data_IF_639151420495
#
_entry.id   IF_639151420495
#
_cell.length_a   1.000
_cell.length_b   1.000
_cell.length_c   1.000
_cell.angle_alpha   90.00
_cell.angle_beta   90.00
_cell.angle_gamma   90.00
#
_symmetry.space_group_name_H-M   'P 1'
#
loop_
_entity.id
_entity.type
_entity.pdbx_description
1 polymer ?
#
# COMPACT_ATOMS: atom_id res chain seq x y z
N UNK A 1 -45.63 62.99 -15.41
CA UNK A 1 -44.97 61.72 -14.47
C UNK A 1 -43.85 60.95 -14.42
N UNK A 2 -42.93 60.59 -13.49
CA UNK A 2 -41.84 60.22 -13.92
C UNK A 2 -41.50 58.45 -13.23
N UNK A 3 -40.89 57.96 -14.48
CA UNK A 3 -40.42 56.79 -14.99
C UNK A 3 -38.93 56.77 -14.34
N UNK A 4 -39.12 55.42 -12.89
CA UNK A 4 -37.65 54.77 -12.48
C UNK A 4 -37.43 53.29 -12.18
N UNK A 5 -36.98 53.10 -13.31
CA UNK A 5 -37.16 51.40 -13.34
C UNK A 5 -35.91 51.40 -12.25
N UNK A 6 -35.99 50.26 -11.35
CA UNK A 6 -35.50 49.92 -10.06
C UNK A 6 -34.51 48.80 -11.17
N UNK A 7 -33.38 48.77 -11.22
CA UNK A 7 -32.29 48.10 -11.66
C UNK A 7 -31.56 47.15 -10.24
N UNK A 8 -31.89 46.16 -10.03
CA UNK A 8 -31.10 45.27 -9.32
C UNK A 8 -29.89 44.15 -9.72
N UNK A 9 -28.66 45.04 -9.69
CA UNK A 9 -27.68 44.56 -9.67
C UNK A 9 -27.49 43.14 -8.61
N UNK A 10 -27.55 42.55 -9.06
CA UNK A 10 -27.20 40.75 -8.27
C UNK A 10 -25.78 40.48 -8.74
N UNK A 11 -24.61 41.52 -7.70
CA UNK A 11 -23.70 41.23 -7.68
C UNK A 11 -22.94 39.70 -7.27
N UNK A 12 -22.76 38.84 -8.48
CA UNK A 12 -22.39 37.85 -8.43
C UNK A 12 -20.89 37.46 -7.90
N UNK A 13 -21.37 37.44 -6.53
CA UNK A 13 -19.52 37.15 -5.89
C UNK A 13 -18.97 35.95 -6.26
N UNK A 14 -18.29 35.12 -7.09
CA UNK A 14 -17.46 34.90 -7.79
C UNK A 14 -16.27 34.71 -6.49
N UNK A 15 -16.53 33.52 -5.61
CA UNK A 15 -15.45 33.19 -5.00
C UNK A 15 -14.25 32.41 -5.75
N UNK A 16 -13.82 32.69 -6.82
CA UNK A 16 -12.92 31.98 -7.77
C UNK A 16 -11.78 32.02 -6.14
N UNK A 17 -12.20 31.17 -5.65
CA UNK A 17 -11.28 30.40 -4.64
C UNK A 17 -9.66 29.86 -5.53
N UNK A 18 -8.70 30.26 -5.52
CA UNK A 18 -7.80 30.36 -6.39
C UNK A 18 -7.09 28.33 -5.68
N UNK A 19 -7.57 27.28 -6.64
CA UNK A 19 -7.05 25.79 -5.95
C UNK A 19 -5.97 25.81 -5.84
N UNK A 20 -5.19 25.84 -4.05
CA UNK A 20 -3.69 26.00 -3.87
C UNK A 20 -2.94 24.70 -4.68
N UNK A 21 -2.12 25.09 -5.48
CA UNK A 21 -1.03 24.82 -6.33
C UNK A 21 -0.86 23.09 -5.69
N UNK A 22 -1.15 22.24 -5.82
CA UNK A 22 -1.52 20.97 -5.11
C UNK A 22 0.35 20.37 -5.88
N UNK A 23 0.85 21.20 -6.18
CA UNK A 23 2.47 20.87 -7.30
C UNK A 23 3.17 20.82 -5.94
N UNK A 24 3.27 21.05 -4.50
CA UNK A 24 4.48 21.03 -3.60
C UNK A 24 4.16 20.19 -1.85
N UNK A 25 3.37 18.86 -2.37
CA UNK A 25 3.19 18.03 -1.28
C UNK A 25 4.90 17.34 -1.43
N UNK A 26 5.49 17.95 -0.29
CA UNK A 26 6.77 17.13 -0.25
C UNK A 26 6.84 16.01 0.41
N UNK A 27 6.90 14.54 -0.73
CA UNK A 27 7.03 13.63 0.07
C UNK A 27 8.51 13.10 0.04
N UNK A 28 8.32 12.46 1.03
CA UNK A 28 9.59 11.44 1.27
C UNK A 28 9.89 10.25 0.65
N UNK A 29 11.19 9.85 1.25
CA UNK A 29 11.75 8.05 0.26
C UNK A 29 11.82 7.58 1.20
N UNK A 30 11.52 5.99 1.63
CA UNK A 30 12.30 5.18 2.73
C UNK A 30 13.69 4.71 2.27
N UNK A 31 14.31 5.25 2.95
CA UNK A 31 15.94 4.87 2.23
C UNK A 31 16.66 3.42 3.17
N UNK A 32 16.87 2.87 1.98
CA UNK A 32 17.83 1.31 2.02
C UNK A 32 18.97 1.15 1.84
N UNK A 33 19.60 1.24 2.79
CA UNK A 33 21.13 0.76 2.22
C UNK A 33 20.97 -0.36 1.83
N UNK A 34 21.59 -0.24 0.41
CA UNK A 34 21.70 -1.67 -0.41
C UNK A 34 22.47 -1.50 -1.45
N UNK A 35 23.56 -2.20 -1.96
CA UNK A 35 24.35 -2.22 -3.28
C UNK A 35 23.68 -2.10 -4.31
N UNK A 36 22.76 -2.47 -4.78
CA UNK A 36 21.89 -3.17 -5.83
C UNK A 36 19.87 -2.22 -5.33
N UNK A 37 19.81 -2.09 -6.44
CA UNK A 37 18.03 -1.45 -5.87
C UNK A 37 17.25 -2.83 -6.23
N UNK A 38 17.38 -3.23 -4.90
CA UNK A 38 16.28 -4.72 -5.14
C UNK A 38 14.95 -4.51 -4.31
N UNK A 39 14.61 -3.44 -3.42
CA UNK A 39 13.72 -3.08 -2.50
C UNK A 39 13.70 -1.89 -2.61
N UNK A 40 11.89 -1.45 -2.99
CA UNK A 40 11.57 -0.34 -3.48
C UNK A 40 11.71 0.41 -2.69
N UNK A 41 11.82 1.60 -2.64
CA UNK A 41 12.16 2.96 -1.94
C UNK A 41 10.98 3.56 -1.33
N UNK A 42 9.81 3.41 -1.12
CA UNK A 42 8.39 3.57 -1.14
C UNK A 42 8.23 5.18 -0.97
N UNK A 43 7.37 5.70 -1.67
CA UNK A 43 7.27 7.06 -0.87
C UNK A 43 6.21 7.32 0.18
N UNK A 44 6.29 8.20 0.85
CA UNK A 44 5.73 8.40 2.22
C UNK A 44 5.51 10.17 2.41
N UNK A 45 4.43 10.45 3.09
CA UNK A 45 4.15 11.85 3.60
C UNK A 45 4.08 11.64 4.96
N UNK A 46 4.55 12.79 5.69
CA UNK A 46 4.19 12.87 6.97
C UNK A 46 2.86 13.02 7.71
N UNK A 47 3.30 12.15 8.78
CA UNK A 47 1.60 12.11 9.87
C UNK A 47 1.76 13.22 10.23
N UNK A 48 0.67 14.21 9.55
CA UNK A 48 -0.04 15.27 10.25
C UNK A 48 -0.75 14.39 11.96
N UNK A 49 -0.52 14.96 12.92
CA UNK A 49 -1.13 14.51 14.07
C UNK A 49 -2.15 14.34 13.89
N UNK A 50 -2.81 13.30 13.95
CA UNK A 50 -4.19 12.16 13.79
C UNK A 50 -4.55 12.55 14.85
N UNK A 51 -5.85 12.99 15.19
CA UNK A 51 -6.77 12.71 16.25
C UNK A 51 -6.86 11.24 16.55
N UNK A 52 -6.12 10.46 18.26
CA UNK A 52 -7.00 9.57 18.00
C UNK A 52 -8.08 8.96 17.63
N UNK A 53 -8.20 8.13 16.20
CA UNK A 53 -9.56 7.74 16.23
C UNK A 53 -9.91 6.01 17.14
N UNK A 54 -10.75 6.35 17.46
CA UNK A 54 -10.93 4.99 18.21
C UNK A 54 -11.01 3.82 17.06
N UNK A 55 -9.92 3.04 17.71
CA UNK A 55 -9.74 1.84 16.85
C UNK A 55 -11.06 0.89 17.23
N UNK A 56 -11.75 -0.01 16.44
CA UNK A 56 -12.55 -0.69 16.70
C UNK A 56 -12.30 -1.97 17.54
N UNK A 57 -12.93 -2.16 18.91
CA UNK A 57 -12.29 -3.59 19.52
C UNK A 57 -12.82 -4.72 18.77
N UNK A 58 -12.03 -5.47 18.36
CA UNK A 58 -11.85 -6.81 17.51
C UNK A 58 -12.37 -8.01 18.48
N UNK A 59 -13.68 -8.77 18.35
CA UNK A 59 -13.92 -9.92 19.09
C UNK A 59 -13.12 -10.96 18.93
N UNK A 60 -12.49 -11.62 19.92
CA UNK A 60 -11.49 -12.84 19.96
C UNK A 60 -11.38 -13.83 19.28
N UNK A 61 -11.46 -13.74 18.03
CA UNK A 61 -11.14 -14.98 17.15
C UNK A 61 -10.12 -15.80 17.40
N UNK A 62 -9.64 -17.20 17.07
CA UNK A 62 -8.31 -18.00 17.01
C UNK A 62 -7.24 -16.94 16.40
N UNK A 63 -6.75 -16.53 17.17
CA UNK A 63 -5.25 -15.81 16.53
C UNK A 63 -4.07 -16.30 16.35
N UNK A 64 -3.83 -15.84 15.05
CA UNK A 64 -2.69 -16.71 14.41
C UNK A 64 -1.71 -16.37 15.22
N UNK A 65 -0.43 -17.23 14.91
CA UNK A 65 0.67 -17.07 15.88
C UNK A 65 1.49 -15.87 14.69
N UNK A 66 2.58 -15.30 15.06
CA UNK A 66 3.31 -14.16 14.43
C UNK A 66 3.63 -14.95 12.90
N UNK A 67 4.45 -15.99 13.09
CA UNK A 67 5.06 -16.71 11.99
C UNK A 67 4.10 -17.09 10.96
N UNK A 68 2.47 -17.61 11.54
CA UNK A 68 1.25 -17.69 11.10
C UNK A 68 0.64 -16.59 9.65
N UNK A 69 0.86 -15.68 10.80
CA UNK A 69 0.09 -14.41 9.95
C UNK A 69 1.22 -13.95 9.42
N UNK A 70 2.38 -13.97 9.39
CA UNK A 70 3.16 -13.78 8.20
C UNK A 70 2.78 -14.61 7.14
N UNK A 71 2.95 -15.92 6.99
CA UNK A 71 3.18 -16.72 5.99
C UNK A 71 1.86 -17.11 5.01
N UNK A 72 0.89 -16.87 6.22
CA UNK A 72 -0.82 -16.85 5.06
C UNK A 72 -1.02 -15.55 5.00
N UNK A 73 -0.59 -14.70 5.57
CA UNK A 73 -0.61 -13.15 4.50
C UNK A 73 0.23 -13.09 3.27
N UNK A 74 1.23 -13.02 3.22
CA UNK A 74 2.09 -13.27 2.06
C UNK A 74 1.85 -14.23 1.19
N UNK A 75 1.27 -15.50 1.66
CA UNK A 75 0.93 -16.21 0.73
C UNK A 75 -0.42 -15.83 -0.07
N UNK A 76 -1.60 -15.73 0.63
CA UNK A 76 -2.73 -14.72 -0.14
C UNK A 76 -1.88 -13.85 -0.96
N UNK A 77 -1.37 -12.28 -0.71
CA UNK A 77 -0.85 -11.77 -1.86
C UNK A 77 -0.27 -12.36 -3.14
N UNK A 78 0.66 -13.15 -2.83
CA UNK A 78 1.35 -14.29 -3.91
C UNK A 78 -0.12 -14.59 -4.95
N UNK A 79 -1.07 -15.21 -4.40
CA UNK A 79 -1.55 -15.77 -4.97
C UNK A 79 -2.75 -14.23 -5.67
N UNK A 80 -3.08 -13.32 -5.38
CA UNK A 80 -3.49 -12.44 -5.46
C UNK A 80 -2.41 -11.49 -6.93
N UNK A 81 -0.95 -11.33 -6.75
CA UNK A 81 -0.43 -11.41 -7.52
C UNK A 81 0.03 -12.25 -8.86
N UNK A 82 -0.09 -13.79 -8.84
CA UNK A 82 -0.33 -14.26 -9.74
C UNK A 82 -1.54 -14.05 -10.79
N UNK A 83 -2.94 -14.29 -9.92
CA UNK A 83 -4.38 -13.54 -10.41
C UNK A 83 -3.90 -12.20 -11.34
N UNK A 84 -3.17 -11.35 -11.30
CA UNK A 84 -3.04 -10.24 -11.80
C UNK A 84 -2.17 -10.42 -12.88
N UNK A 85 -1.35 -11.20 -12.89
CA UNK A 85 -0.56 -11.41 -13.92
C UNK A 85 -1.01 -12.28 -14.98
N UNK A 86 -2.09 -13.17 -14.74
CA UNK A 86 -2.41 -14.11 -15.29
C UNK A 86 -1.24 -15.46 -15.47
N UNK A 87 -0.83 -15.47 -14.20
CA UNK A 87 0.11 -16.80 -14.34
C UNK A 87 -1.10 -17.81 -13.59
N UNK A 88 -1.05 -18.86 -13.86
CA UNK A 88 -1.60 -20.08 -13.64
C UNK A 88 -1.16 -20.64 -12.11
N UNK A 89 -2.13 -20.45 -11.57
CA UNK A 89 -2.09 -20.67 -9.87
C UNK A 89 -1.42 -22.24 -10.24
N UNK A 90 -0.24 -22.61 -9.70
CA UNK A 90 0.05 -23.92 -9.48
C UNK A 90 -0.95 -24.24 -8.07
N UNK A 91 -1.25 -25.61 -8.45
CA UNK A 91 -2.33 -25.97 -7.44
C UNK A 91 -1.23 -27.09 -6.87
N UNK A 92 0.32 -26.88 -6.98
CA UNK A 92 1.18 -27.47 -6.34
C UNK A 92 1.31 -27.03 -4.66
N UNK A 93 0.36 -27.11 -3.63
CA UNK A 93 0.32 -26.87 -2.33
C UNK A 93 1.71 -27.62 -1.70
N UNK A 94 2.71 -27.55 -2.28
CA UNK A 94 4.08 -28.04 -1.48
C UNK A 94 4.74 -27.13 -0.60
N UNK A 95 4.34 -27.45 0.53
CA UNK A 95 5.25 -26.35 1.27
C UNK A 95 5.37 -27.10 2.74
N UNK A 96 6.45 -27.56 3.02
CA UNK A 96 6.40 -28.59 4.07
C UNK A 96 6.04 -28.06 5.46
N UNK A 97 7.06 -26.95 5.65
CA UNK A 97 6.87 -26.15 6.88
C UNK A 97 5.19 -25.75 7.77
N UNK A 98 4.35 -24.93 6.39
CA UNK A 98 3.38 -24.95 6.51
C UNK A 98 1.93 -26.04 5.92
N UNK A 99 2.50 -26.89 5.53
CA UNK A 99 1.02 -28.34 4.81
C UNK A 99 0.22 -28.07 5.29
N UNK A 100 0.02 -28.02 6.39
CA UNK A 100 -1.08 -28.17 7.95
C UNK A 100 -2.05 -26.75 7.64
N UNK A 101 -1.22 -25.70 8.00
CA UNK A 101 -1.93 -24.59 7.18
C UNK A 101 -2.69 -24.29 6.28
N UNK A 102 -1.65 -24.62 5.15
CA UNK A 102 -2.47 -24.34 3.75
C UNK A 102 -3.52 -25.22 4.02
N UNK A 103 -3.29 -26.30 4.51
CA UNK A 103 -4.82 -27.75 4.39
C UNK A 103 -6.06 -26.87 5.30
N UNK A 104 -5.75 -26.27 6.37
CA UNK A 104 -6.41 -25.63 7.08
C UNK A 104 -6.88 -24.65 6.87
N UNK A 105 -5.87 -23.54 5.65
CA UNK A 105 -6.69 -22.39 5.63
C UNK A 105 -7.07 -22.31 3.99
N UNK A 106 -7.03 -23.19 3.35
CA UNK A 106 -6.88 -22.91 1.66
C UNK A 106 -8.24 -22.52 1.12
N UNK A 107 -9.46 -22.63 1.48
CA UNK A 107 -10.68 -22.47 1.13
C UNK A 107 -10.55 -20.94 1.01
N UNK A 108 -10.09 -20.40 2.51
CA UNK A 108 -10.22 -19.14 3.01
C UNK A 108 -9.16 -18.27 2.21
N UNK A 109 -7.71 -18.95 2.05
CA UNK A 109 -6.85 -18.01 0.48
C UNK A 109 -7.49 -18.13 -0.43
N UNK A 110 -8.24 -19.03 -1.16
CA UNK A 110 -8.30 -18.86 -2.41
C UNK A 110 -9.85 -17.71 -2.56
N UNK A 111 -10.25 -17.67 -1.35
CA UNK A 111 -11.74 -16.72 -1.16
C UNK A 111 -10.95 -15.42 -1.46
N UNK A 112 -11.10 -14.85 -2.74
CA UNK A 112 -10.73 -13.13 -3.29
C UNK A 112 -12.28 -12.85 -4.63
N UNK A 113 -13.17 -11.74 -4.47
CA UNK A 113 -13.75 -10.82 -5.11
C UNK A 113 -12.95 -10.11 -5.67
N UNK A 114 -11.65 -9.69 -5.05
CA UNK A 114 -10.94 -8.19 -5.65
C UNK A 114 -10.99 -8.29 -6.63
N UNK A 115 -11.23 -7.25 -7.59
CA UNK A 115 -10.55 -7.27 -9.11
C UNK A 115 -9.50 -6.15 -9.17
N UNK A 116 -8.65 -6.30 -9.83
CA UNK A 116 -6.94 -5.67 -9.85
C UNK A 116 -6.82 -5.07 -11.59
N UNK A 117 -6.39 -3.94 -11.39
CA UNK A 117 -6.31 -3.69 -13.12
C UNK A 117 -4.71 -2.35 -12.95
N UNK A 118 -4.01 -3.27 -14.03
CA UNK A 118 -2.77 -2.42 -13.81
C UNK A 118 -2.79 -1.13 -14.82
N UNK A 119 -3.65 -1.31 -16.04
CA UNK A 119 -3.79 -0.20 -16.96
C UNK A 119 -4.52 0.76 -16.06
N UNK A 120 -3.58 1.97 -15.98
CA UNK A 120 -3.73 3.51 -15.56
C UNK A 120 -2.87 4.56 -16.17
N UNK A 121 -3.44 5.82 -16.13
CA UNK A 121 -2.34 6.92 -16.80
C UNK A 121 -1.39 7.03 -15.59
N UNK A 122 -0.40 6.27 -15.81
CA UNK A 122 0.96 6.32 -15.08
C UNK A 122 1.81 7.56 -15.30
N UNK A 123 1.56 8.18 -16.48
CA UNK A 123 2.04 9.31 -16.39
C UNK A 123 1.63 10.16 -15.62
N UNK A 124 0.37 10.44 -15.46
CA UNK A 124 -0.39 11.53 -14.75
C UNK A 124 -0.24 11.70 -13.31
N UNK A 125 -0.17 10.05 -12.72
CA UNK A 125 -0.35 9.91 -11.51
C UNK A 125 1.15 10.44 -11.16
N UNK A 126 2.15 9.79 -12.36
CA UNK A 126 4.02 10.24 -11.56
C UNK A 126 4.23 12.31 -11.42
N UNK A 127 2.75 12.71 -12.32
CA UNK A 127 2.83 14.48 -12.56
C UNK A 127 2.17 15.03 -11.15
N UNK A 128 1.48 14.26 -10.49
CA UNK A 128 0.65 14.79 -9.48
C UNK A 128 0.56 14.88 -7.93
N UNK A 129 0.45 14.99 -6.75
CA UNK A 129 0.49 13.83 -5.76
C UNK A 129 0.13 13.21 -5.59
N UNK A 130 -0.71 12.41 -6.65
CA UNK A 130 -0.64 11.10 -6.47
C UNK A 130 0.61 9.62 -6.12
N UNK A 131 1.42 10.17 -6.67
CA UNK A 131 2.61 9.32 -6.35
C UNK A 131 2.26 9.14 -5.02
N UNK A 132 1.73 9.64 -3.98
CA UNK A 132 1.88 8.84 -2.63
C UNK A 132 0.80 7.97 -2.68
N UNK A 133 -0.12 7.79 -3.26
CA UNK A 133 -1.10 6.61 -2.94
C UNK A 133 -0.83 5.61 -4.32
N UNK A 134 0.21 5.89 -4.86
CA UNK A 134 0.74 4.78 -5.93
C UNK A 134 2.29 4.20 -6.04
N UNK A 135 1.92 3.33 -4.89
CA UNK A 135 3.11 2.69 -4.45
C UNK A 135 4.33 2.03 -5.72
N UNK A 136 3.30 1.36 -6.80
CA UNK A 136 3.87 1.24 -8.13
C UNK A 136 4.86 2.05 -8.76
N UNK A 137 4.88 3.14 -8.60
CA UNK A 137 5.57 4.08 -9.02
C UNK A 137 6.86 4.02 -8.09
N UNK A 138 7.25 3.12 -7.45
CA UNK A 138 8.23 2.81 -6.58
C UNK A 138 9.68 1.73 -6.76
N UNK A 139 8.21 0.79 -7.33
CA UNK A 139 8.94 -0.63 -8.00
C UNK A 139 10.31 -0.03 -9.06
N UNK A 140 11.22 -1.55 -8.50
CA UNK A 140 12.36 -1.26 -9.50
C UNK A 140 11.84 -1.72 -11.44
N UNK A 141 12.62 -1.32 -12.17
CA UNK A 141 12.35 -0.91 -13.85
C UNK A 141 13.22 -2.11 -13.76
N UNK A 142 14.85 -1.45 -14.09
CA UNK A 142 15.40 -2.65 -14.31
C UNK A 142 16.68 -3.06 -13.52
N UNK A 143 17.08 -2.54 -11.95
CA UNK A 143 17.42 -2.49 -10.90
C UNK A 143 18.13 -1.64 -11.06
N UNK A 144 18.56 -0.58 -12.04
CA UNK A 144 18.97 0.96 -11.81
C UNK A 144 18.07 1.93 -11.33
N UNK A 145 16.70 1.88 -12.10
CA UNK A 145 15.82 3.00 -11.66
C UNK A 145 14.19 2.54 -11.41
N UNK A 146 13.53 3.36 -10.85
CA UNK A 146 12.20 3.13 -10.11
C UNK A 146 11.07 3.56 -11.52
N UNK A 147 9.95 3.40 -11.71
CA UNK A 147 9.06 3.16 -12.46
C UNK A 147 8.31 4.93 -12.14
N UNK A 148 8.39 5.49 -11.21
CA UNK A 148 8.69 6.93 -11.14
C UNK A 148 9.63 7.48 -12.11
N UNK A 149 11.23 6.96 -12.03
CA UNK A 149 12.17 7.78 -12.27
C UNK A 149 11.95 7.78 -13.99
N UNK A 150 11.90 6.07 -14.52
CA UNK A 150 11.71 5.72 -15.37
C UNK A 150 10.89 6.69 -16.68
N UNK A 151 9.85 6.82 -15.82
CA UNK A 151 8.24 7.88 -16.35
C UNK A 151 8.58 9.51 -16.60
N UNK A 152 9.67 9.47 -15.58
CA UNK A 152 9.94 11.49 -15.83
C UNK A 152 11.21 11.36 -16.89
N UNK A 153 11.93 10.40 -17.37
CA UNK A 153 12.83 10.26 -17.67
C UNK A 153 12.61 10.05 -19.67
N UNK A 154 11.51 8.68 -19.15
CA UNK A 154 11.13 8.37 -20.60
C UNK A 154 9.40 9.38 -21.38
N UNK A 155 9.99 9.68 -22.67
CA UNK A 155 8.55 10.33 -23.19
C UNK A 155 7.09 9.46 -22.84
N UNK A 156 6.67 7.96 -22.59
CA UNK A 156 6.14 7.18 -23.11
C UNK A 156 6.67 5.96 -22.01
N UNK A 157 5.44 5.33 -21.18
CA UNK A 157 5.41 4.22 -20.68
C UNK A 157 4.24 3.38 -20.92
N UNK A 158 4.24 2.47 -21.74
CA UNK A 158 3.70 1.34 -21.76
C UNK A 158 2.82 0.67 -20.71
N UNK A 159 2.04 -0.60 -20.79
CA UNK A 159 1.08 -1.36 -19.94
C UNK A 159 2.49 -2.27 -19.95
N UNK A 160 3.09 -2.82 -20.91
CA UNK A 160 4.17 -4.14 -21.17
C UNK A 160 5.37 -3.50 -19.89
N UNK A 161 5.68 -2.53 -19.94
CA UNK A 161 6.46 -1.75 -18.91
C UNK A 161 6.25 -2.01 -17.46
N UNK A 162 5.18 -1.77 -17.16
CA UNK A 162 4.60 -1.63 -15.94
C UNK A 162 4.31 -3.19 -15.34
N UNK A 163 3.89 -4.09 -16.37
CA UNK A 163 3.36 -5.41 -15.90
C UNK A 163 4.64 -6.27 -15.69
N UNK A 164 5.58 -6.17 -16.72
CA UNK A 164 7.14 -6.52 -16.29
C UNK A 164 8.13 -6.07 -14.94
N UNK A 165 7.50 -4.38 -14.79
CA UNK A 165 8.05 -4.26 -13.45
C UNK A 165 6.88 -4.81 -11.97
N UNK A 166 5.64 -5.22 -12.25
CA UNK A 166 5.25 -5.64 -11.48
C UNK A 166 5.34 -7.45 -11.44
N UNK A 167 5.81 -8.44 -12.41
CA UNK A 167 6.50 -9.51 -12.47
C UNK A 167 7.62 -9.54 -11.70
N UNK A 168 8.43 -8.50 -11.88
CA UNK A 168 9.87 -8.75 -10.94
C UNK A 168 9.48 -8.24 -9.80
N UNK A 169 8.70 -7.56 -9.37
CA UNK A 169 8.62 -7.39 -7.73
C UNK A 169 7.79 -8.94 -7.05
N UNK A 170 6.74 -9.36 -7.97
CA UNK A 170 6.04 -10.52 -7.97
C UNK A 170 7.59 -11.79 -7.55
N UNK A 171 8.10 -11.93 -8.10
CA UNK A 171 9.52 -12.92 -8.09
C UNK A 171 10.04 -13.00 -7.06
N UNK A 172 10.34 -11.61 -5.89
CA UNK A 172 10.98 -11.51 -4.67
C UNK A 172 9.99 -11.87 -4.09
N UNK A 173 8.58 -11.72 -3.98
CA UNK A 173 7.73 -12.49 -2.81
C UNK A 173 7.42 -13.76 -3.14
N UNK A 174 7.63 -13.98 -4.40
CA UNK A 174 7.54 -15.59 -4.41
C UNK A 174 8.62 -16.06 -4.08
N UNK A 175 10.04 -15.68 -4.31
CA UNK A 175 11.31 -15.90 -3.18
C UNK A 175 10.93 -16.63 -1.94
N UNK A 176 10.06 -14.74 -1.34
CA UNK A 176 10.35 -15.18 0.38
C UNK A 176 9.19 -16.10 0.47
N UNK A 177 8.20 -16.53 -0.27
CA UNK A 177 7.33 -17.52 -0.18
C UNK A 177 7.79 -19.04 -0.53
N UNK A 178 8.57 -18.96 -0.96
CA UNK A 178 9.13 -20.19 -0.99
C UNK A 178 10.65 -20.88 0.26
N UNK A 179 11.20 -19.57 0.02
CA UNK A 179 11.93 -19.97 1.65
C UNK A 179 11.29 -20.22 2.49
N UNK A 180 10.50 -19.66 3.11
CA UNK A 180 9.13 -20.08 4.33
C UNK A 180 8.98 -21.29 3.77
N UNK A 181 8.42 -21.72 2.85
CA UNK A 181 8.28 -23.35 2.43
C UNK A 181 9.26 -24.18 2.64
N UNK A 182 10.49 -23.93 2.73
CA UNK A 182 11.44 -25.07 2.55
C UNK A 182 11.99 -24.64 4.30
N UNK A 183 12.19 -23.57 4.74
CA UNK A 183 12.88 -23.70 6.01
C UNK A 183 11.96 -23.02 6.87
N UNK A 184 10.81 -22.59 6.84
CA UNK A 184 9.49 -22.39 7.74
C UNK A 184 10.08 -20.66 8.26
N UNK A 185 11.15 -19.93 7.73
CA UNK A 185 11.51 -18.62 7.90
C UNK A 185 12.07 -18.03 6.27
N UNK A 186 12.14 -16.73 7.02
CA UNK A 186 12.75 -15.48 5.67
C UNK A 186 13.56 -14.64 6.12
N UNK A 187 14.76 -13.52 5.75
CA UNK A 187 14.66 -12.50 6.22
C UNK A 187 13.44 -11.36 6.27
N UNK A 188 12.72 -11.46 5.53
CA UNK A 188 11.80 -10.79 5.85
C UNK A 188 10.20 -11.12 6.77
N UNK A 189 10.39 -12.22 7.17
CA UNK A 189 10.03 -12.84 8.24
C UNK A 189 10.89 -12.02 9.74
N UNK A 190 12.20 -12.39 9.78
CA UNK A 190 12.68 -11.97 10.83
C UNK A 190 12.68 -10.48 10.83
N UNK A 191 12.58 -9.55 10.15
CA UNK A 191 11.65 -7.90 10.04
C UNK A 191 10.58 -7.98 10.51
N UNK A 192 9.55 -8.60 9.93
CA UNK A 192 8.27 -8.66 10.65
C UNK A 192 8.34 -8.83 11.99
N UNK A 193 9.06 -9.79 12.46
CA UNK A 193 8.47 -10.56 14.02
C UNK A 193 9.93 -9.41 14.67
N UNK A 194 10.65 -8.79 14.40
CA UNK A 194 11.52 -7.83 15.17
C UNK A 194 10.66 -6.61 15.60
N UNK A 195 9.54 -6.25 14.08
CA UNK A 195 9.19 -5.03 14.27
C UNK A 195 7.45 -5.44 15.74
N UNK A 196 6.89 -6.96 15.37
CA UNK A 196 5.81 -6.93 16.00
C UNK A 196 6.29 -7.50 17.24
N UNK A 197 7.74 -7.41 17.72
CA UNK A 197 8.18 -7.34 19.19
C UNK A 197 8.46 -6.33 19.56
N UNK A 198 9.59 -5.35 19.44
CA UNK A 198 9.82 -4.38 19.62
C UNK A 198 9.17 -3.33 19.52
N UNK A 199 7.93 -3.00 18.65
CA UNK A 199 7.90 -1.91 17.61
C UNK A 199 6.14 -1.41 18.33
N UNK A 200 5.74 -2.83 17.78
CA UNK A 200 3.94 -3.20 18.33
C UNK A 200 3.94 -2.13 19.67
N UNK A 201 5.15 -3.01 20.53
CA UNK A 201 4.40 -2.88 22.20
C UNK A 201 4.62 -1.46 22.65
N UNK A 202 5.54 -0.52 22.00
CA UNK A 202 5.64 0.94 21.59
C UNK A 202 4.78 1.99 21.34
N UNK A 203 3.61 2.40 22.15
CA UNK A 203 2.51 3.35 21.43
C UNK A 203 3.31 4.83 21.79
N UNK A 204 4.31 5.22 21.56
CA UNK A 204 5.18 6.27 21.50
C UNK A 204 5.27 6.32 20.01
N UNK A 205 6.34 5.11 19.59
CA UNK A 205 6.60 4.73 18.46
C UNK A 205 5.82 4.82 16.87
N UNK A 206 4.40 4.56 17.28
CA UNK A 206 3.37 3.99 16.72
C UNK A 206 2.37 5.27 16.12
N UNK A 207 2.44 5.37 14.86
CA UNK A 207 2.22 6.95 14.41
C UNK A 207 2.91 7.73 13.94
N UNK A 208 4.44 7.28 13.97
CA UNK A 208 5.27 8.52 13.58
C UNK A 208 5.71 8.02 12.68
N UNK A 209 6.35 9.30 12.04
CA UNK A 209 7.20 8.96 10.60
C UNK A 209 8.20 8.02 10.48
N UNK A 210 9.00 7.76 11.75
CA UNK A 210 9.66 6.83 11.68
C UNK A 210 9.52 5.65 11.75
N UNK A 211 8.04 5.43 12.27
CA UNK A 211 7.15 4.23 12.21
C UNK A 211 6.79 3.48 11.19
N UNK A 212 5.82 4.88 10.40
CA UNK A 212 5.68 4.38 8.95
C UNK A 212 6.63 4.16 8.06
N UNK A 213 8.19 4.44 8.04
CA UNK A 213 9.46 4.43 7.02
C UNK A 213 9.45 2.83 7.94
N UNK A 214 9.71 2.24 8.96
CA UNK A 214 9.88 1.23 8.85
C UNK A 214 8.90 0.34 8.89
N UNK A 215 7.46 0.46 8.66
CA UNK A 215 6.27 -0.40 8.60
C UNK A 215 6.72 -0.62 7.06
N UNK A 216 7.01 0.31 6.42
CA UNK A 216 7.33 0.34 4.64
C UNK A 216 8.52 -0.19 4.63
N UNK A 217 9.41 -1.22 5.40
CA UNK A 217 10.14 -2.15 5.26
C UNK A 217 9.68 -3.60 5.34
N UNK A 218 8.32 -3.75 5.83
CA UNK A 218 7.94 -5.34 5.81
C UNK A 218 7.29 -5.46 4.91
N UNK A 219 7.71 -6.37 4.48
CA UNK A 219 6.84 -6.73 2.86
C UNK A 219 5.75 -7.38 2.55
N UNK A 220 4.94 -7.85 4.22
CA UNK A 220 3.51 -8.29 3.66
C UNK A 220 2.68 -6.79 4.06
N UNK A 221 3.39 -5.74 4.57
CA UNK A 221 2.21 -3.96 4.67
C UNK A 221 2.58 -3.42 3.25
N UNK A 222 4.06 -3.85 2.77
CA UNK A 222 4.17 -3.19 1.31
C UNK A 222 3.43 -3.85 0.08
N UNK A 223 3.31 -5.03 -0.01
CA UNK A 223 2.87 -5.79 -0.65
C UNK A 223 0.96 -5.32 -0.80
N UNK A 224 0.53 -4.98 0.55
CA UNK A 224 -0.87 -4.67 0.95
C UNK A 224 -1.13 -3.26 0.28
N UNK A 225 0.01 -2.89 0.53
CA UNK A 225 -0.19 -1.10 -0.32
C UNK A 225 0.00 -1.31 -1.64
N UNK A 226 0.75 -2.06 -2.36
CA UNK A 226 0.67 -2.23 -3.79
C UNK A 226 -0.52 -2.58 -4.38
N UNK A 227 -1.23 -4.00 -3.86
CA UNK A 227 -2.42 -4.53 -4.26
C UNK A 227 -3.98 -3.95 -3.94
N UNK A 228 -3.53 -2.50 -3.34
CA UNK A 228 -4.52 -1.72 -2.61
C UNK A 228 -4.72 -0.46 -3.71
N UNK A 229 -3.50 -0.21 -4.03
CA UNK A 229 -3.30 0.78 -5.15
C UNK A 229 -3.87 0.37 -6.57
N UNK A 230 -4.29 -0.74 -6.85
CA UNK A 230 -4.76 -1.36 -8.02
C UNK A 230 -5.13 -1.78 -8.29
N UNK A 231 -5.73 -2.30 -7.20
CA UNK A 231 -7.49 -2.56 -6.84
C UNK A 231 -8.11 -1.53 -7.48
N UNK A 232 -9.71 -2.58 -8.23
CA UNK A 232 -10.69 -1.56 -8.59
C UNK A 232 -11.89 -2.24 -8.00
N UNK A 233 -12.63 -0.69 -7.89
CA UNK A 233 -13.98 -0.83 -7.17
C UNK A 233 -13.44 -0.91 -5.59
N UNK A 234 -14.82 -0.11 -4.67
CA UNK A 234 -14.64 0.74 -3.75
C UNK A 234 -13.67 -0.43 -2.72
N UNK A 235 -13.35 0.36 -1.02
CA UNK A 235 -12.69 -0.16 -0.58
C UNK A 235 -13.20 -1.26 0.59
N UNK A 236 -13.30 -2.46 0.33
CA UNK A 236 -13.17 -3.51 0.55
C UNK A 236 -11.75 -3.54 1.68
N UNK A 237 -11.60 -3.27 2.77
CA UNK A 237 -10.84 -3.31 3.89
C UNK A 237 -9.91 -4.71 3.68
N UNK A 238 -9.04 -4.73 4.77
CA UNK A 238 -8.11 -5.72 4.40
C UNK A 238 -8.78 -7.37 5.00
N UNK A 239 -8.22 -8.50 4.08
CA UNK A 239 -8.76 -9.71 4.70
C UNK A 239 -8.75 -10.28 5.83
N UNK A 240 -8.80 -11.45 6.12
CA UNK A 240 -8.67 -11.88 7.73
C UNK A 240 -7.19 -11.97 7.67
N UNK A 241 -6.36 -12.52 6.76
CA UNK A 241 -5.16 -12.67 7.13
C UNK A 241 -3.95 -11.39 7.18
N UNK A 242 -4.67 -10.43 6.43
CA UNK A 242 -3.91 -9.17 6.18
C UNK A 242 -4.24 -8.37 7.71
N UNK A 243 -5.66 -8.61 8.20
CA UNK A 243 -6.19 -7.93 9.54
C UNK A 243 -5.47 -8.71 10.58
N UNK A 244 -4.80 -9.88 10.59
CA UNK A 244 -4.43 -10.62 11.69
C UNK A 244 -2.78 -9.94 11.61
N UNK A 245 -2.30 -9.84 10.05
CA UNK A 245 -0.83 -9.39 10.32
C UNK A 245 -0.73 -8.05 10.88
N UNK A 246 -1.67 -7.05 10.64
CA UNK A 246 -1.71 -5.93 10.79
C UNK A 246 -2.06 -5.40 12.68
N UNK A 247 -2.75 -6.61 12.85
CA UNK A 247 -2.89 -7.05 14.78
C UNK A 247 -1.51 -6.89 14.79
N UNK A 248 -0.99 -7.52 14.99
CA UNK A 248 0.85 -8.08 15.39
C UNK A 248 1.43 -6.96 15.03
N UNK A 249 1.37 -6.06 14.18
CA UNK A 249 2.35 -5.08 13.97
C UNK A 249 1.61 -3.76 14.19
N UNK A 250 0.75 -4.06 15.32
CA UNK A 250 0.19 -2.77 15.60
C UNK A 250 0.12 -1.40 14.90
N UNK A 251 -0.30 -2.05 13.72
CA UNK A 251 -0.67 -0.52 12.27
C UNK A 251 -1.90 -1.43 11.58
N UNK A 252 -2.69 -1.60 12.86
CA UNK A 252 -4.20 -1.40 11.79
C UNK A 252 -4.75 0.06 11.32
N UNK A 253 -4.03 1.21 12.44
CA UNK A 253 -4.33 2.51 11.57
C UNK A 253 -3.76 2.99 10.22
N UNK A 254 -2.85 2.04 10.07
CA UNK A 254 -2.14 1.58 8.11
C UNK A 254 -3.16 2.51 7.32
N UNK A 255 -3.94 1.27 7.20
CA UNK A 255 -5.19 1.29 6.49
C UNK A 255 -5.74 2.91 6.49
N UNK A 256 -6.13 3.14 7.42
CA UNK A 256 -6.48 4.78 7.49
C UNK A 256 -5.44 5.97 7.01
N UNK A 257 -4.44 5.41 6.38
CA UNK A 257 -3.27 6.43 6.02
C UNK A 257 -3.71 6.40 4.96
N UNK A 258 -3.73 4.63 4.43
CA UNK A 258 -3.59 4.73 2.76
C UNK A 258 -4.78 5.33 2.31
N UNK A 259 -5.84 4.72 2.75
CA UNK A 259 -7.13 5.06 2.61
C UNK A 259 -7.26 7.09 2.08
N UNK A 260 -6.73 7.61 3.18
CA UNK A 260 -6.43 9.13 3.46
C UNK A 260 -6.00 9.78 2.12
N UNK A 261 -4.93 9.09 1.61
CA UNK A 261 -3.85 9.03 0.48
C UNK A 261 -4.43 9.37 -0.88
N UNK A 262 -5.32 8.50 -0.74
CA UNK A 262 -6.64 8.17 -2.19
C UNK A 262 -7.08 8.99 -2.02
N UNK A 263 -7.95 9.64 -0.67
CA UNK A 263 -8.86 10.94 -0.87
C UNK A 263 -8.20 12.24 -0.97
N UNK A 264 -7.00 12.75 -0.56
CA UNK A 264 -6.01 13.83 -0.63
C UNK A 264 -6.51 14.60 -1.64
N UNK A 265 -7.00 14.32 -2.75
CA UNK A 265 -7.53 15.54 -3.84
C UNK A 265 -8.28 16.01 -3.31
N UNK A 266 -8.66 15.80 -2.34
CA UNK A 266 -10.26 16.18 -1.44
C UNK A 266 -10.38 17.26 -0.77
N UNK A 267 -9.93 16.84 0.11
CA UNK A 267 -9.74 17.59 1.35
C UNK A 267 -8.12 17.97 1.67
N UNK A 268 -7.51 18.54 1.29
CA UNK A 268 -6.30 19.58 2.57
C UNK A 268 -6.48 21.19 2.03
N UNK A 269 -7.64 21.45 3.31
CA UNK A 269 -7.55 22.55 3.81
C UNK A 269 -7.91 21.93 5.52
N UNK A 270 -7.51 22.95 5.96
CA UNK A 270 -7.40 22.48 7.74
C UNK A 270 -6.17 21.70 8.49
N UNK A 271 -5.80 22.25 9.20
CA UNK A 271 -5.28 23.49 10.41
C UNK A 271 -3.80 24.22 10.42
N UNK A 272 -3.55 25.60 10.08
CA UNK A 272 -2.57 25.93 10.81
C UNK A 272 -3.29 27.12 11.65
N UNK A 273 -3.56 26.79 12.80
CA UNK A 273 -3.25 27.77 14.28
C UNK A 273 -1.97 28.00 14.87
#
# INVERSE_FOLDING_TARGET
MKFVPLFFCLFLASCATKSPNLLNVKYKRVKLEQESYEKPQFFYSELSETRRSRSIASVSEDSLNDKEAYFLGMYKQKLKMEKILGIAQSNKNYCPAFHNHLLTYGKQLHKDSQKFSLVKDWKALAASSQVLSNPMLALPVDGEKDLYTYIKEESFVDTETVQETFRNYYKITKNEIRDLCETGSSEGYFVFRNYSQYYSTDNSFNQTEKALAALLKVTPVTNYYLLDSIKIGGTKGPDYFETQMFKKLNAQWFRGYVDRLKHSSKNISYIKE
#
